data_IF_724911389535
#
_entry.id   IF_724911389535
#
_cell.length_a   1.000
_cell.length_b   1.000
_cell.length_c   1.000
_cell.angle_alpha   90.00
_cell.angle_beta   90.00
_cell.angle_gamma   90.00
#
_symmetry.space_group_name_H-M   'P 1'
#
loop_
_entity.id
_entity.type
_entity.pdbx_description
1 polymer ?
#
# COMPACT_ATOMS: atom_id res chain seq x y z
N UNK A 1 -2.75 -19.31 5.19
CA UNK A 1 -2.84 -18.05 4.20
C UNK A 1 -4.17 -17.06 5.83
N UNK A 2 -3.66 -15.91 5.69
CA UNK A 2 -4.57 -15.44 5.95
C UNK A 2 -6.17 -15.43 5.44
N UNK A 3 -6.38 -15.43 4.47
CA UNK A 3 -7.78 -15.98 4.19
C UNK A 3 -8.18 -17.43 4.18
N UNK A 4 -7.57 -18.23 4.73
CA UNK A 4 -7.87 -19.37 5.17
C UNK A 4 -9.04 -19.28 6.97
N UNK A 5 -7.82 -18.10 7.37
CA UNK A 5 -8.53 -17.85 8.76
C UNK A 5 -10.22 -17.64 8.59
N UNK A 6 -10.38 -16.27 7.84
CA UNK A 6 -11.27 -15.54 8.16
C UNK A 6 -12.92 -16.23 6.83
N UNK A 7 -13.78 -15.74 7.38
CA UNK A 7 -15.23 -17.12 6.42
C UNK A 7 -15.74 -15.52 5.50
N UNK A 8 -15.67 -15.78 4.17
CA UNK A 8 -16.69 -14.42 3.60
C UNK A 8 -18.10 -14.63 3.98
N UNK A 9 -18.11 -13.21 3.99
CA UNK A 9 -19.69 -13.01 4.28
C UNK A 9 -20.28 -12.72 3.15
N UNK A 10 -21.29 -13.83 2.34
CA UNK A 10 -21.98 -13.43 1.31
C UNK A 10 -22.60 -12.22 0.98
N UNK A 11 -23.34 -11.65 2.05
CA UNK A 11 -23.98 -10.68 2.04
C UNK A 11 -23.07 -9.41 1.63
N UNK A 12 -22.07 -9.23 2.26
CA UNK A 12 -21.24 -8.06 2.27
C UNK A 12 -20.11 -7.91 0.74
N UNK A 13 -20.37 -9.91 0.35
CA UNK A 13 -19.37 -9.69 -1.27
C UNK A 13 -20.62 -10.04 -2.08
N UNK A 14 -21.28 -9.40 -1.79
CA UNK A 14 -22.14 -9.35 -3.27
C UNK A 14 -22.96 -11.05 -3.76
N UNK A 15 -23.63 -11.68 -2.69
CA UNK A 15 -23.56 -12.78 -2.89
C UNK A 15 -22.51 -14.19 -3.27
N UNK A 16 -21.54 -13.56 -3.16
CA UNK A 16 -20.65 -14.39 -3.55
C UNK A 16 -19.63 -15.22 -2.05
N UNK A 17 -19.98 -16.57 -2.28
CA UNK A 17 -19.57 -17.46 -1.26
C UNK A 17 -17.69 -17.26 -1.42
N UNK A 18 -16.96 -16.95 -1.96
CA UNK A 18 -15.35 -17.55 -2.38
C UNK A 18 -14.81 -15.55 -2.65
N UNK A 19 -13.97 -15.50 -2.11
CA UNK A 19 -12.92 -14.40 -2.31
C UNK A 19 -12.54 -14.08 -3.98
N UNK A 20 -13.24 -13.04 -4.42
CA UNK A 20 -13.20 -12.63 -5.81
C UNK A 20 -12.80 -10.89 -5.90
N UNK A 21 -12.11 -10.73 -6.99
CA UNK A 21 -11.53 -8.87 -7.28
C UNK A 21 -12.79 -8.59 -8.27
N UNK A 22 -13.94 -7.53 -7.00
CA UNK A 22 -14.64 -6.62 -8.24
C UNK A 22 -14.27 -5.50 -8.77
N UNK A 23 -14.71 -5.45 -9.68
CA UNK A 23 -14.34 -3.92 -10.13
C UNK A 23 -15.52 -2.96 -9.73
N UNK A 24 -15.16 -2.33 -8.45
CA UNK A 24 -15.88 -1.11 -7.89
C UNK A 24 -15.97 -0.03 -9.18
N UNK A 25 -17.24 0.61 -9.50
CA UNK A 25 -17.39 1.06 -10.43
C UNK A 25 -17.82 2.43 -9.85
N UNK A 26 -18.48 2.54 -8.56
CA UNK A 26 -18.89 3.51 -7.47
C UNK A 26 -18.03 4.30 -7.29
N UNK A 27 -17.75 5.66 -7.06
CA UNK A 27 -17.19 6.55 -7.03
C UNK A 27 -16.38 6.54 -5.39
N UNK A 28 -17.81 6.50 -4.27
CA UNK A 28 -17.64 6.67 -2.75
C UNK A 28 -17.40 6.16 -2.31
N UNK A 29 -17.27 3.99 -2.70
CA UNK A 29 -17.31 2.98 -2.59
C UNK A 29 -15.85 2.71 -2.66
N UNK A 30 -15.27 3.12 -4.06
CA UNK A 30 -13.88 3.01 -4.28
C UNK A 30 -13.16 4.02 -3.41
N UNK A 31 -13.57 5.11 -2.60
CA UNK A 31 -13.12 5.67 -1.88
C UNK A 31 -12.37 5.86 -0.76
N UNK A 32 -13.26 4.40 -0.41
CA UNK A 32 -12.86 2.92 1.15
C UNK A 32 -12.03 2.24 0.76
N UNK A 33 -11.46 2.28 -0.49
CA UNK A 33 -10.69 0.58 -0.49
C UNK A 33 -8.84 1.81 -0.12
N UNK A 34 -8.04 0.92 -0.31
CA UNK A 34 -6.69 1.59 0.50
C UNK A 34 -6.22 1.82 -1.34
N UNK A 35 -5.55 2.87 -1.45
CA UNK A 35 -4.89 3.33 -2.54
C UNK A 35 -3.39 2.96 -2.09
N UNK A 36 -3.08 2.84 -3.54
CA UNK A 36 -1.45 2.06 -3.83
C UNK A 36 -0.93 2.85 -4.73
N UNK A 37 0.38 2.77 -4.89
CA UNK A 37 1.17 3.44 -5.78
C UNK A 37 1.26 2.49 -7.35
N UNK A 38 1.59 3.28 -8.41
CA UNK A 38 1.55 2.40 -9.46
C UNK A 38 2.65 3.57 -10.58
N UNK A 39 3.17 3.00 -11.44
CA UNK A 39 3.89 3.79 -12.52
C UNK A 39 3.18 5.03 -13.07
N UNK A 40 1.65 4.62 -13.60
CA UNK A 40 0.94 5.63 -13.72
C UNK A 40 0.40 6.42 -12.68
N UNK A 41 0.35 5.85 -11.38
CA UNK A 41 -0.05 6.83 -10.27
C UNK A 41 1.37 7.53 -9.41
N UNK A 42 2.38 7.07 -9.46
CA UNK A 42 3.69 7.47 -8.95
C UNK A 42 4.16 9.06 -9.37
N UNK A 43 4.00 9.15 -10.74
CA UNK A 43 4.33 10.46 -11.62
C UNK A 43 3.40 11.55 -10.86
N UNK A 44 3.39 11.70 -9.98
CA UNK A 44 3.16 13.56 -8.94
C UNK A 44 4.40 13.49 -8.73
N UNK A 45 5.70 12.89 -8.71
CA UNK A 45 6.65 13.88 -9.11
C UNK A 45 6.81 15.08 -10.08
N UNK A 46 7.56 15.80 -9.58
CA UNK A 46 7.27 17.59 -10.48
C UNK A 46 8.03 17.38 -11.87
N UNK A 47 8.90 16.36 -12.14
CA UNK A 47 9.87 16.57 -12.64
C UNK A 47 9.52 16.38 -13.82
N UNK A 48 8.63 15.28 -13.90
CA UNK A 48 7.95 14.61 -15.36
C UNK A 48 6.54 14.64 -15.75
N UNK A 49 5.92 15.74 -15.13
CA UNK A 49 4.56 16.33 -15.50
C UNK A 49 5.08 17.76 -16.85
N UNK A 50 5.39 17.28 -17.68
CA UNK A 50 5.51 18.47 -19.32
C UNK A 50 4.43 19.35 -19.54
N UNK A 51 3.81 19.23 -18.04
CA UNK A 51 2.56 20.18 -18.24
C UNK A 51 1.94 20.74 -16.73
N UNK A 52 2.63 20.63 -15.91
CA UNK A 52 2.65 21.34 -14.37
C UNK A 52 3.47 22.55 -14.51
N UNK A 53 2.71 24.00 -15.27
CA UNK A 53 3.21 25.31 -14.89
C UNK A 53 1.55 25.64 -14.35
N UNK A 54 0.80 26.46 -13.17
CA UNK A 54 2.66 26.90 -11.59
C UNK A 54 1.67 26.98 -10.51
N UNK A 55 1.65 26.09 -9.98
CA UNK A 55 1.56 25.63 -8.57
C UNK A 55 2.11 25.54 -7.65
N UNK A 56 3.32 26.46 -7.55
CA UNK A 56 4.64 26.70 -7.00
C UNK A 56 4.49 25.45 -5.11
N UNK A 57 3.31 26.79 -4.86
CA UNK A 57 2.76 26.25 -3.46
C UNK A 57 2.77 24.78 -2.70
N UNK A 58 1.85 24.08 -4.18
CA UNK A 58 1.52 22.92 -3.75
C UNK A 58 2.66 21.58 -3.89
N UNK A 59 3.87 22.13 -4.73
CA UNK A 59 5.04 21.15 -5.05
C UNK A 59 5.91 21.58 -3.78
N UNK A 60 6.21 22.61 -3.22
CA UNK A 60 6.76 23.02 -2.09
C UNK A 60 6.37 22.70 -0.71
N UNK A 61 5.21 22.50 -0.42
CA UNK A 61 4.50 21.61 0.64
C UNK A 61 4.69 20.79 0.75
N UNK A 62 4.55 19.61 -0.64
CA UNK A 62 4.71 18.00 -0.61
C UNK A 62 6.68 18.27 -0.40
N UNK A 63 7.08 18.48 -0.81
CA UNK A 63 8.56 18.40 -1.15
C UNK A 63 9.00 18.43 0.81
N UNK A 64 8.22 19.10 1.25
CA UNK A 64 8.72 19.76 2.37
C UNK A 64 8.14 18.01 3.94
N UNK A 65 7.03 17.95 3.78
CA UNK A 65 6.66 16.93 3.87
C UNK A 65 7.11 15.51 3.86
N UNK A 66 7.36 15.11 2.64
CA UNK A 66 8.04 13.73 2.17
C UNK A 66 9.75 14.26 1.96
N UNK A 67 10.46 14.94 1.97
CA UNK A 67 11.62 14.93 1.47
C UNK A 67 12.49 14.35 2.58
N UNK A 68 14.03 14.65 2.12
CA UNK A 68 15.09 13.84 2.92
C UNK A 68 15.22 14.29 4.24
N UNK A 69 14.93 15.66 4.71
CA UNK A 69 14.62 15.67 6.38
C UNK A 69 13.83 15.93 6.53
N UNK A 70 12.65 15.29 6.41
CA UNK A 70 11.77 14.56 7.27
C UNK A 70 11.67 13.01 7.90
N UNK A 71 11.38 12.52 9.22
CA UNK A 71 10.94 11.12 9.20
C UNK A 71 10.04 10.04 8.81
N UNK A 72 10.91 9.21 8.39
CA UNK A 72 11.09 8.07 7.51
C UNK A 72 9.33 7.55 7.67
N UNK A 73 8.97 7.91 8.54
CA UNK A 73 7.22 7.41 9.32
C UNK A 73 6.69 8.49 8.79
N UNK A 74 6.81 9.78 9.06
CA UNK A 74 6.34 11.34 8.76
C UNK A 74 6.05 11.01 6.82
N UNK A 75 7.40 11.21 6.28
CA UNK A 75 7.42 10.91 5.44
C UNK A 75 6.32 9.79 4.40
N UNK A 76 6.50 8.74 5.16
CA UNK A 76 5.72 7.63 4.78
C UNK A 76 3.99 7.58 4.81
N UNK A 77 3.72 8.46 6.37
CA UNK A 77 2.01 9.02 6.29
C UNK A 77 1.54 10.08 5.31
N UNK A 78 2.04 10.48 5.36
CA UNK A 78 2.29 11.80 4.01
C UNK A 78 2.26 11.41 2.67
N UNK A 79 2.64 10.20 2.41
CA UNK A 79 2.61 10.23 1.00
C UNK A 79 1.53 9.09 1.40
N UNK A 80 1.13 8.61 2.01
CA UNK A 80 -0.23 7.19 2.03
C UNK A 80 -1.30 8.33 1.76
N UNK A 81 -1.19 9.74 2.52
CA UNK A 81 -2.44 10.40 2.35
C UNK A 81 -2.68 10.95 1.07
N UNK A 82 -1.83 11.27 0.53
CA UNK A 82 -1.41 11.84 -0.93
C UNK A 82 -2.28 10.96 -2.06
N UNK A 83 -1.68 9.68 -1.83
CA UNK A 83 -2.20 8.83 -2.74
C UNK A 83 -3.68 8.26 -2.23
N UNK A 84 -3.90 8.25 -1.22
CA UNK A 84 -5.60 8.25 -0.73
C UNK A 84 -6.24 9.12 -1.01
N UNK A 85 -5.81 10.17 -1.36
CA UNK A 85 -6.62 11.94 -2.24
C UNK A 85 -6.53 11.48 -3.69
N UNK A 86 -5.15 10.73 -4.27
CA UNK A 86 -4.99 10.88 -6.00
C UNK A 86 -5.17 9.97 -6.32
N UNK A 87 -5.06 8.94 -6.11
CA UNK A 87 -4.39 7.44 -6.61
C UNK A 87 -6.34 6.86 -7.45
N UNK A 88 -6.06 6.61 -8.77
CA UNK A 88 -6.79 5.75 -9.41
C UNK A 88 -7.07 4.00 -9.01
N UNK A 89 -5.61 3.95 -8.46
CA UNK A 89 -5.59 2.52 -8.39
C UNK A 89 -6.11 2.06 -6.78
N UNK A 90 -6.88 1.34 -6.64
CA UNK A 90 -7.28 0.95 -5.20
C UNK A 90 -7.36 -0.52 -4.47
N UNK A 91 -7.37 -1.35 -3.69
CA UNK A 91 -7.25 -2.47 -3.37
C UNK A 91 -8.11 -2.49 -2.18
N UNK A 92 -8.62 -4.13 -1.92
CA UNK A 92 -9.09 -4.24 -0.33
C UNK A 92 -7.76 -4.36 0.40
N UNK A 93 -7.78 -3.68 1.52
CA UNK A 93 -5.92 -4.02 2.28
C UNK A 93 -5.24 -3.78 1.36
N UNK A 94 -3.86 -3.25 2.40
CA UNK A 94 -3.03 -2.40 2.18
C UNK A 94 -2.07 -3.85 1.13
N UNK A 95 -1.11 -3.03 0.37
CA UNK A 95 -0.84 -3.85 -0.75
C UNK A 95 0.22 -4.87 -0.19
N UNK A 96 0.39 -5.92 -0.91
CA UNK A 96 1.71 -6.93 -0.28
C UNK A 96 2.76 -6.77 -0.28
N UNK A 97 3.44 -7.05 1.03
CA UNK A 97 4.48 -6.44 1.18
C UNK A 97 5.67 -7.62 0.83
N UNK A 98 6.67 -6.66 0.57
CA UNK A 98 7.88 -7.81 -0.36
C UNK A 98 8.52 -8.94 0.87
N UNK A 99 7.99 -9.76 0.35
CA UNK A 99 8.95 -11.03 1.99
C UNK A 99 10.44 -10.85 2.18
N UNK A 100 10.62 -11.00 3.41
CA UNK A 100 11.79 -10.41 4.06
C UNK A 100 12.67 -11.40 3.40
N UNK A 101 14.02 -11.13 2.30
CA UNK A 101 15.50 -11.57 2.04
C UNK A 101 14.42 -12.38 0.82
N UNK A 102 13.54 -12.01 -0.06
CA UNK A 102 13.16 -12.11 -1.49
C UNK A 102 13.94 -11.86 -2.43
N UNK A 103 14.87 -11.64 -2.79
CA UNK A 103 16.01 -11.22 -3.78
C UNK A 103 17.50 -11.30 -2.89
N UNK A 104 17.59 -12.01 -2.25
CA UNK A 104 18.68 -12.95 -1.89
C UNK A 104 18.82 -14.10 -2.44
N UNK A 105 20.05 -14.45 -3.44
CA UNK A 105 19.74 -15.94 -4.16
C UNK A 105 20.31 -16.84 -3.72
N UNK A 106 21.00 -16.80 -2.42
CA UNK A 106 21.39 -17.73 -1.84
C UNK A 106 20.71 -18.43 -0.98
N UNK A 107 21.17 -19.80 -0.49
CA UNK A 107 19.80 -20.42 0.37
C UNK A 107 20.16 -19.79 2.05
N UNK A 108 19.76 -19.46 2.39
CA UNK A 108 20.16 -18.83 3.84
C UNK A 108 20.63 -19.79 5.18
N UNK A 109 21.70 -19.74 5.72
CA UNK A 109 22.40 -20.69 6.46
C UNK A 109 21.11 -20.54 8.07
N UNK A 110 20.83 -21.80 8.90
CA UNK A 110 19.95 -21.70 9.70
C UNK A 110 19.55 -20.46 10.56
N UNK A 111 20.41 -19.90 11.14
CA UNK A 111 20.35 -18.66 11.95
C UNK A 111 19.61 -17.54 11.49
N UNK A 112 20.42 -17.63 9.54
CA UNK A 112 19.19 -16.40 8.81
C UNK A 112 18.07 -16.62 8.43
N UNK A 113 17.81 -18.42 8.13
CA UNK A 113 16.22 -18.70 7.85
C UNK A 113 15.23 -17.92 9.32
N UNK A 114 15.80 -18.33 10.12
CA UNK A 114 14.87 -18.46 11.34
C UNK A 114 14.79 -16.65 11.47
N UNK A 115 15.58 -15.48 11.62
CA UNK A 115 15.89 -14.36 11.36
C UNK A 115 14.81 -13.70 10.31
N UNK A 116 14.72 -14.19 9.18
CA UNK A 116 13.95 -14.41 8.27
C UNK A 116 12.37 -14.40 7.84
N UNK A 117 12.09 -16.00 8.70
CA UNK A 117 11.09 -16.06 8.96
C UNK A 117 10.61 -15.73 10.27
N UNK A 118 11.15 -14.88 11.56
CA UNK A 118 10.65 -14.02 12.37
C UNK A 118 9.95 -12.66 11.80
N UNK A 119 10.96 -12.24 10.83
CA UNK A 119 10.66 -10.99 10.52
C UNK A 119 9.44 -11.02 9.70
N UNK A 120 9.15 -12.46 8.77
CA UNK A 120 7.99 -12.35 8.00
C UNK A 120 6.52 -12.42 8.80
N UNK A 121 6.59 -12.93 9.75
CA UNK A 121 5.79 -13.33 11.03
C UNK A 121 5.27 -12.04 11.52
N UNK A 122 6.42 -11.19 12.05
CA UNK A 122 6.04 -9.36 12.28
C UNK A 122 5.36 -8.59 10.85
N UNK A 123 6.44 -8.79 9.91
CA UNK A 123 5.16 -8.14 8.51
C UNK A 123 3.66 -8.56 8.33
N UNK A 124 3.41 -10.30 8.95
CA UNK A 124 2.36 -10.85 8.43
C UNK A 124 1.32 -10.13 9.74
N UNK A 125 1.89 -9.86 10.89
CA UNK A 125 0.59 -9.56 12.02
C UNK A 125 0.46 -7.92 11.73
N UNK A 126 1.43 -7.33 11.33
CA UNK A 126 1.24 -6.31 10.93
C UNK A 126 0.22 -5.48 9.84
N UNK A 127 0.37 -6.54 8.88
CA UNK A 127 -0.91 -6.35 7.84
C UNK A 127 -1.83 -6.74 8.17
N UNK A 128 -2.00 -7.83 9.55
CA UNK A 128 -3.24 -7.97 10.36
C UNK A 128 -3.85 -6.85 10.42
N UNK A 129 -3.22 -6.22 11.68
CA UNK A 129 -3.65 -5.46 12.18
C UNK A 129 -4.23 -4.04 11.38
N UNK A 130 -3.43 -3.61 9.81
CA UNK A 130 -4.15 -2.97 9.16
C UNK A 130 -5.31 -3.17 8.77
N UNK A 131 -5.59 -4.72 8.18
CA UNK A 131 -7.21 -5.11 7.91
C UNK A 131 -8.36 -4.84 9.24
N UNK A 132 -7.98 -4.87 10.28
CA UNK A 132 -9.32 -4.99 11.42
C UNK A 132 -9.09 -3.31 11.18
N UNK A 133 -8.41 -2.25 11.24
CA UNK A 133 -8.61 -1.22 11.95
C UNK A 133 -9.56 -0.31 10.01
#
# INVERSE_FOLDING_TARGET
TINSEYQVDPERNGGAAFPHKEVVRNKAERQRMHAFDCACCSDVSPSLSWSCTPHAHACQQWYEAVGPGAPDAERDAARQAHLQQTSRHRAYGPPSSTPPAYWRVDFPATPDAEDINRKAQEEHERKRRQMET
#
